data_IF_243441647657
#
_entry.id   IF_243441647657
#
_cell.length_a   1.000
_cell.length_b   1.000
_cell.length_c   1.000
_cell.angle_alpha   90.00
_cell.angle_beta   90.00
_cell.angle_gamma   90.00
#
_symmetry.space_group_name_H-M   'P 1'
#
loop_
_entity.id
_entity.type
_entity.pdbx_description
1 polymer ?
#
# COMPACT_ATOMS: atom_id res chain seq x y z
N UNK A 1 -49.03 -9.31 86.87
CA UNK A 1 -49.26 -10.85 87.72
C UNK A 1 -49.79 -11.37 86.02
N UNK A 2 -49.25 -12.55 86.06
CA UNK A 2 -47.57 -12.93 85.67
C UNK A 2 -47.27 -13.10 83.92
N UNK A 3 -46.28 -13.10 83.69
CA UNK A 3 -45.24 -14.40 83.38
C UNK A 3 -46.04 -15.53 82.71
N UNK A 4 -45.55 -15.48 81.13
CA UNK A 4 -44.94 -16.47 80.72
C UNK A 4 -44.58 -16.25 79.50
N UNK A 5 -42.90 -16.56 79.23
CA UNK A 5 -42.43 -17.71 78.50
C UNK A 5 -43.00 -18.30 77.77
N UNK A 6 -42.29 -18.04 76.21
CA UNK A 6 -41.89 -18.71 75.42
C UNK A 6 -40.74 -17.99 74.81
N UNK A 7 -39.62 -19.03 74.44
CA UNK A 7 -38.85 -19.57 73.09
C UNK A 7 -38.78 -21.38 73.64
N UNK A 8 -38.32 -21.86 72.41
CA UNK A 8 -37.18 -21.77 71.54
C UNK A 8 -37.24 -21.89 69.98
N UNK A 9 -36.19 -21.76 69.26
CA UNK A 9 -36.06 -22.72 68.15
C UNK A 9 -34.75 -22.31 68.11
N UNK A 10 -33.39 -23.03 68.43
CA UNK A 10 -32.14 -23.02 68.12
C UNK A 10 -32.10 -24.82 67.81
N UNK A 11 -31.40 -24.94 67.12
CA UNK A 11 -29.73 -26.15 66.35
C UNK A 11 -29.16 -25.23 65.39
N UNK A 12 -27.69 -25.07 66.24
CA UNK A 12 -26.97 -25.94 65.91
C UNK A 12 -26.43 -26.92 64.70
N UNK A 13 -25.72 -26.84 64.15
CA UNK A 13 -24.13 -26.57 64.28
C UNK A 13 -23.28 -26.78 62.36
N UNK A 14 -22.42 -26.76 62.72
CA UNK A 14 -21.52 -27.62 61.62
C UNK A 14 -21.24 -26.54 60.03
N UNK A 15 -20.19 -25.66 59.79
CA UNK A 15 -18.83 -25.86 59.44
C UNK A 15 -19.26 -26.70 58.19
N UNK A 16 -18.70 -25.81 57.15
CA UNK A 16 -17.75 -26.32 55.50
C UNK A 16 -17.80 -24.73 55.19
N UNK A 17 -16.50 -24.16 54.63
CA UNK A 17 -15.23 -24.19 53.79
C UNK A 17 -16.00 -24.71 52.35
N UNK A 18 -15.29 -23.14 51.55
CA UNK A 18 -15.71 -22.81 50.00
C UNK A 18 -16.43 -22.40 49.70
N UNK A 19 -15.90 -21.02 48.28
CA UNK A 19 -15.01 -21.03 47.87
C UNK A 19 -14.71 -19.47 46.93
N UNK A 20 -14.09 -19.07 46.82
CA UNK A 20 -14.23 -17.46 46.32
C UNK A 20 -14.16 -17.96 44.81
N UNK A 21 -14.88 -17.38 43.98
CA UNK A 21 -15.21 -16.89 42.85
C UNK A 21 -15.85 -15.49 42.63
N UNK A 22 -14.56 -14.57 41.86
CA UNK A 22 -14.98 -13.28 41.16
C UNK A 22 -14.96 -13.87 39.96
N UNK A 23 -15.94 -13.38 39.38
CA UNK A 23 -16.25 -12.89 37.74
C UNK A 23 -15.84 -11.86 37.73
N UNK A 24 -14.75 -11.67 37.00
CA UNK A 24 -14.14 -10.39 36.43
C UNK A 24 -14.67 -10.80 34.89
N UNK A 25 -15.92 -10.23 34.16
CA UNK A 25 -15.93 -10.32 32.45
C UNK A 25 -15.13 -9.22 31.61
N UNK A 26 -14.39 -9.95 31.50
CA UNK A 26 -13.49 -8.79 30.69
C UNK A 26 -14.37 -8.91 28.87
N UNK A 27 -15.18 -7.54 28.45
CA UNK A 27 -15.79 -7.23 27.43
C UNK A 27 -14.24 -6.83 26.61
N UNK A 28 -13.77 -7.90 26.01
CA UNK A 28 -12.73 -7.24 25.34
C UNK A 28 -12.89 -6.70 23.82
N UNK A 29 -14.18 -5.85 23.86
CA UNK A 29 -13.92 -4.86 22.60
C UNK A 29 -12.65 -5.31 21.58
N UNK A 30 -12.43 -5.84 20.51
CA UNK A 30 -11.00 -6.13 20.14
C UNK A 30 -11.69 -4.41 18.97
N UNK A 31 -10.57 -3.42 19.15
CA UNK A 31 -9.75 -2.58 18.75
C UNK A 31 -9.36 -3.11 17.29
N UNK A 32 -9.72 -3.25 16.25
CA UNK A 32 -9.21 -3.33 15.19
C UNK A 32 -7.70 -2.62 14.84
N UNK A 33 -6.97 -2.90 15.00
CA UNK A 33 -5.65 -1.29 14.97
C UNK A 33 -5.83 -1.43 13.20
N UNK A 34 -6.05 -0.57 12.41
CA UNK A 34 -6.66 -0.14 10.86
C UNK A 34 -4.59 -0.22 10.85
N UNK A 35 -3.66 0.09 11.32
CA UNK A 35 -2.37 0.37 11.22
C UNK A 35 -1.74 -0.97 11.37
N UNK A 36 -1.75 -1.96 11.83
CA UNK A 36 -1.50 -3.17 12.37
C UNK A 36 -0.97 -4.23 11.59
N UNK A 37 -0.80 -4.01 9.83
CA UNK A 37 -0.76 -5.33 8.44
C UNK A 37 0.14 -3.75 7.75
N UNK A 38 0.50 -2.99 7.97
CA UNK A 38 1.13 -2.27 7.12
C UNK A 38 1.05 -2.14 5.65
N UNK A 39 -0.44 -2.98 5.39
CA UNK A 39 -0.71 -3.56 3.75
C UNK A 39 -2.02 -1.71 3.52
N UNK A 40 -1.08 -1.41 2.49
CA UNK A 40 -1.88 -0.80 1.97
C UNK A 40 -2.70 -1.01 0.26
N UNK A 41 -3.70 -0.81 0.45
CA UNK A 41 -4.40 -1.30 -0.75
C UNK A 41 -3.99 -1.00 -2.34
N UNK A 42 -3.72 0.43 -2.54
CA UNK A 42 -3.37 1.05 -3.41
C UNK A 42 -1.70 0.56 -4.04
N UNK A 43 -0.93 0.43 -3.18
CA UNK A 43 0.76 0.43 -3.02
C UNK A 43 0.65 -1.10 -3.65
N UNK A 44 0.10 -1.70 -2.62
CA UNK A 44 0.53 -3.35 -2.21
C UNK A 44 -0.30 -4.70 -2.97
N UNK A 45 -1.94 -4.16 -3.41
CA UNK A 45 -2.85 -5.43 -3.49
C UNK A 45 -3.34 -5.11 -4.93
N UNK A 46 -3.73 -4.06 -5.26
CA UNK A 46 -4.05 -3.43 -6.18
C UNK A 46 -3.57 -3.55 -7.62
N UNK A 47 -1.97 -3.39 -7.60
CA UNK A 47 -1.19 -4.01 -8.80
C UNK A 47 -1.28 -5.51 -9.02
N UNK A 48 -1.38 -6.06 -7.46
CA UNK A 48 -1.40 -7.75 -7.56
C UNK A 48 -2.81 -7.98 -8.34
N UNK A 49 -3.52 -7.78 -8.04
CA UNK A 49 -4.92 -7.60 -8.81
C UNK A 49 -5.13 -7.28 -10.03
N UNK A 50 -4.78 -6.25 -10.40
CA UNK A 50 -4.46 -5.72 -11.82
C UNK A 50 -3.89 -6.49 -12.88
N UNK A 51 -2.42 -7.03 -12.40
CA UNK A 51 -1.85 -7.49 -13.44
C UNK A 51 -2.53 -9.19 -13.15
N UNK A 52 -3.05 -9.81 -12.47
CA UNK A 52 -3.20 -11.27 -12.38
C UNK A 52 -4.67 -11.25 -12.34
N UNK A 53 -5.49 -10.15 -11.92
CA UNK A 53 -7.14 -11.14 -12.05
C UNK A 53 -8.31 -10.04 -12.53
N UNK A 54 -7.69 -8.54 -13.18
CA UNK A 54 -8.21 -7.84 -13.46
C UNK A 54 -9.23 -8.42 -14.85
N UNK A 55 -8.23 -8.61 -15.66
CA UNK A 55 -8.20 -9.23 -17.07
C UNK A 55 -9.84 -10.09 -17.07
N UNK A 56 -9.35 -11.20 -16.55
CA UNK A 56 -10.95 -12.40 -16.47
C UNK A 56 -12.00 -11.69 -15.07
N UNK A 57 -11.53 -11.15 -14.13
CA UNK A 57 -12.43 -10.81 -13.20
C UNK A 57 -12.54 -9.14 -12.74
N UNK A 58 -12.72 -8.48 -13.77
CA UNK A 58 -12.74 -7.05 -13.75
C UNK A 58 -13.45 -6.25 -14.27
N UNK A 59 -13.38 -5.10 -14.88
CA UNK A 59 -14.39 -4.18 -15.23
C UNK A 59 -14.84 -4.56 -16.43
N UNK A 60 -14.19 -5.19 -17.36
CA UNK A 60 -14.39 -5.26 -18.63
C UNK A 60 -15.62 -6.70 -18.67
N UNK A 61 -17.10 -6.51 -19.04
CA UNK A 61 -18.23 -7.56 -19.02
C UNK A 61 -18.32 -7.95 -19.64
N UNK A 62 -17.24 -7.98 -20.85
CA UNK A 62 -17.72 -8.74 -21.85
C UNK A 62 -16.17 -9.96 -21.64
N UNK A 63 -14.98 -9.82 -21.18
CA UNK A 63 -14.41 -10.94 -20.51
C UNK A 63 -14.69 -11.63 -19.15
N UNK A 64 -15.73 -10.88 -18.43
CA UNK A 64 -15.98 -11.63 -17.25
C UNK A 64 -16.26 -12.58 -16.70
N UNK A 65 -15.38 -13.61 -16.13
CA UNK A 65 -15.51 -15.59 -15.61
C UNK A 65 -16.57 -15.32 -14.77
N UNK A 66 -17.48 -15.61 -14.26
CA UNK A 66 -18.13 -15.79 -12.91
C UNK A 66 -19.09 -14.98 -12.91
N UNK A 67 -19.26 -13.64 -13.83
CA UNK A 67 -19.80 -12.11 -13.27
C UNK A 67 -18.41 -11.79 -11.93
N UNK A 68 -17.24 -12.34 -11.82
CA UNK A 68 -17.14 -11.58 -10.18
C UNK A 68 -16.30 -10.49 -10.83
N UNK A 69 -16.17 -9.40 -9.86
CA UNK A 69 -15.81 -8.12 -9.84
C UNK A 69 -14.76 -8.20 -8.86
N UNK A 70 -13.40 -7.83 -8.80
CA UNK A 70 -12.15 -8.20 -8.10
C UNK A 70 -11.70 -6.68 -7.46
N UNK A 71 -12.46 -6.24 -9.16
CA UNK A 71 -11.74 -4.23 -8.65
C UNK A 71 -12.64 -3.38 -7.74
N UNK A 72 -13.62 -4.31 -7.70
CA UNK A 72 -14.30 -3.01 -6.39
C UNK A 72 -14.60 -4.15 -4.98
N UNK A 73 -14.85 -3.48 -3.94
CA UNK A 73 -15.52 -4.45 -2.60
C UNK A 73 -16.41 -5.06 -2.83
N UNK A 74 -17.59 -4.07 -3.57
CA UNK A 74 -19.05 -4.76 -3.35
C UNK A 74 -18.85 -5.65 -4.26
N UNK A 75 -18.44 -5.82 -5.33
CA UNK A 75 -17.75 -7.25 -6.44
C UNK A 75 -17.42 -8.65 -5.54
N UNK A 76 -16.16 -7.92 -4.77
CA UNK A 76 -15.75 -9.22 -4.61
C UNK A 76 -16.36 -9.93 -2.87
N UNK A 77 -17.35 -8.99 -2.45
CA UNK A 77 -18.07 -9.40 -1.22
C UNK A 77 -19.11 -10.06 -1.83
N UNK A 78 -19.98 -9.65 -2.83
CA UNK A 78 -21.13 -10.22 -3.45
C UNK A 78 -21.43 -12.03 -3.15
N UNK A 79 -21.99 -12.30 -2.89
CA UNK A 79 -22.58 -13.59 -2.55
C UNK A 79 -22.77 -14.46 -4.48
N UNK A 80 -22.14 -15.57 -4.86
CA UNK A 80 -22.59 -15.71 -5.94
C UNK A 80 -23.03 -17.41 -5.82
N UNK A 81 -24.19 -17.98 -5.86
CA UNK A 81 -24.61 -19.11 -5.43
C UNK A 81 -23.53 -19.81 -3.57
N UNK A 82 -23.85 -18.95 -2.64
CA UNK A 82 -23.08 -18.82 -1.56
C UNK A 82 -21.92 -19.03 -1.32
N UNK A 83 -21.06 -18.24 -2.13
CA UNK A 83 -19.74 -18.20 -2.49
C UNK A 83 -19.32 -16.94 -2.20
N UNK A 84 -18.30 -16.14 -1.81
CA UNK A 84 -18.09 -15.08 -1.33
C UNK A 84 -16.21 -15.03 -1.98
N UNK A 85 -15.82 -14.12 -2.71
CA UNK A 85 -14.70 -14.32 -3.14
C UNK A 85 -13.55 -13.48 -1.68
N UNK A 86 -14.45 -12.61 -0.86
CA UNK A 86 -13.87 -12.49 0.17
C UNK A 86 -15.42 -12.14 1.09
N UNK A 87 -15.32 -13.07 1.89
CA UNK A 87 -16.48 -13.30 2.62
C UNK A 87 -15.86 -12.53 4.39
N UNK A 88 -16.58 -11.30 4.62
CA UNK A 88 -16.43 -10.48 5.40
C UNK A 88 -16.93 -10.99 6.54
N UNK A 89 -17.82 -12.65 7.09
CA UNK A 89 -18.57 -13.10 8.03
C UNK A 89 -17.36 -14.37 8.58
N UNK A 90 -16.55 -14.65 7.73
CA UNK A 90 -15.52 -15.46 7.79
C UNK A 90 -14.54 -15.47 6.80
N UNK A 91 -13.21 -14.56 7.42
CA UNK A 91 -12.46 -14.55 6.17
C UNK A 91 -11.57 -15.61 5.77
N UNK A 92 -11.36 -16.22 6.85
CA UNK A 92 -10.90 -17.62 6.18
C UNK A 92 -11.28 -18.56 6.07
N UNK A 93 -12.66 -18.36 5.48
CA UNK A 93 -13.08 -19.60 4.05
C UNK A 93 -13.57 -18.37 2.82
N UNK A 94 -12.76 -17.19 2.47
CA UNK A 94 -12.76 -16.39 0.95
C UNK A 94 -12.42 -16.98 0.46
N UNK A 95 -13.53 -17.13 -0.38
CA UNK A 95 -12.43 -18.54 -1.66
C UNK A 95 -11.11 -18.18 -2.41
N UNK A 96 -11.13 -16.24 -2.77
CA UNK A 96 -10.06 -15.92 -3.23
C UNK A 96 -8.56 -17.29 -1.96
N UNK A 97 -8.84 -17.14 -0.97
CA UNK A 97 -7.68 -17.84 -0.35
C UNK A 97 -7.86 -19.23 -1.15
N UNK A 98 -8.56 -19.83 -1.04
CA UNK A 98 -8.98 -20.74 -1.51
C UNK A 98 -7.62 -21.35 -2.52
N UNK A 99 -8.48 -20.21 -4.09
CA UNK A 99 -8.44 -20.66 -5.41
C UNK A 99 -6.94 -20.26 -5.19
N UNK A 100 -6.05 -18.83 -4.92
CA UNK A 100 -4.62 -18.73 -4.93
C UNK A 100 -3.89 -19.85 -4.07
N UNK A 101 -4.03 -20.63 -3.44
CA UNK A 101 -3.07 -21.37 -2.55
C UNK A 101 -3.84 -22.76 -3.66
N UNK A 102 -4.59 -23.21 -4.28
CA UNK A 102 -5.14 -24.15 -4.58
C UNK A 102 -3.88 -25.08 -5.71
N UNK A 103 -3.83 -26.26 -5.58
CA UNK A 103 -2.85 -26.80 -6.52
C UNK A 103 -3.22 -27.48 -7.52
N UNK A 104 -5.24 -27.88 -7.66
CA UNK A 104 -5.27 -28.59 -8.56
C UNK A 104 -5.30 -27.41 -10.01
N UNK A 105 -4.83 -27.88 -11.45
CA UNK A 105 -5.26 -26.70 -12.17
C UNK A 105 -6.53 -26.10 -12.84
N UNK A 106 -7.24 -27.02 -12.63
CA UNK A 106 -8.82 -26.49 -12.52
C UNK A 106 -9.74 -25.58 -11.55
N UNK A 107 -9.18 -25.49 -10.74
CA UNK A 107 -9.90 -24.35 -9.42
C UNK A 107 -8.86 -23.53 -9.17
N UNK A 108 -7.46 -23.85 -9.28
CA UNK A 108 -6.35 -22.35 -8.73
C UNK A 108 -6.70 -21.57 -9.96
N UNK A 109 -6.46 -20.12 -9.25
CA UNK A 109 -6.34 -19.30 -10.09
C UNK A 109 -5.29 -18.21 -9.00
N UNK A 110 -4.24 -17.77 -10.34
CA UNK A 110 -5.20 -17.34 -11.96
C UNK A 110 -4.72 -18.96 -12.33
N UNK A 111 -5.70 -19.45 -13.70
CA UNK A 111 -5.57 -20.66 -14.09
C UNK A 111 -4.43 -20.94 -15.04
N UNK A 112 -3.57 -22.52 -15.23
CA UNK A 112 -2.61 -22.14 -16.28
C UNK A 112 -2.16 -21.54 -17.81
N UNK A 113 -3.46 -21.69 -18.25
CA UNK A 113 -3.83 -21.02 -19.26
C UNK A 113 -3.76 -19.28 -19.80
N UNK A 114 -3.42 -18.80 -18.23
CA UNK A 114 -3.31 -17.15 -18.14
C UNK A 114 -2.20 -16.74 -18.44
N UNK A 115 -1.35 -17.42 -18.88
CA UNK A 115 -0.51 -16.90 -18.59
C UNK A 115 0.72 -15.86 -17.72
N UNK A 116 -0.32 -16.27 -16.55
CA UNK A 116 0.25 -15.40 -15.29
C UNK A 116 0.37 -16.23 -14.21
N UNK A 117 1.00 -15.71 -13.04
CA UNK A 117 1.69 -16.66 -11.70
C UNK A 117 1.73 -16.04 -10.81
N UNK A 118 0.77 -15.83 -9.50
CA UNK A 118 1.42 -15.01 -8.42
C UNK A 118 2.93 -15.85 -7.56
N UNK A 119 3.61 -14.82 -7.32
CA UNK A 119 5.03 -15.23 -6.88
C UNK A 119 4.29 -15.87 -5.40
N UNK A 120 5.01 -16.18 -4.53
CA UNK A 120 4.63 -16.59 -3.25
C UNK A 120 4.49 -15.12 -2.52
N UNK A 121 5.31 -14.47 -2.79
CA UNK A 121 5.19 -13.17 -2.11
C UNK A 121 3.94 -12.62 -2.33
N UNK A 122 3.29 -12.23 -3.46
CA UNK A 122 1.96 -11.70 -3.91
C UNK A 122 0.87 -12.88 -3.23
N UNK A 123 1.34 -14.31 -3.20
CA UNK A 123 0.13 -14.79 -2.02
C UNK A 123 0.06 -14.68 -0.59
N UNK A 124 1.09 -14.56 -0.28
CA UNK A 124 1.37 -13.79 1.28
C UNK A 124 0.56 -12.84 1.33
N UNK A 125 0.66 -11.59 0.65
CA UNK A 125 0.14 -10.12 0.68
C UNK A 125 -1.05 -10.59 0.46
N UNK A 126 -1.99 -10.93 -0.24
CA UNK A 126 -2.94 -11.22 -0.94
C UNK A 126 -4.03 -11.92 0.35
N UNK A 127 -3.19 -12.87 0.98
CA UNK A 127 -3.74 -13.86 2.21
C UNK A 127 -4.12 -12.86 3.36
N UNK A 128 -2.80 -12.10 3.56
CA UNK A 128 -2.31 -11.25 4.87
C UNK A 128 -3.70 -9.83 4.57
N UNK A 129 -4.06 -9.32 3.51
CA UNK A 129 -4.59 -8.52 3.13
C UNK A 129 -6.27 -9.37 3.10
N UNK A 130 -6.78 -9.97 3.09
CA UNK A 130 -7.86 -11.00 3.16
C UNK A 130 -8.16 -10.96 4.66
N UNK A 131 -7.22 -11.65 5.53
CA UNK A 131 -7.55 -12.02 6.57
C UNK A 131 -7.19 -10.18 7.66
N UNK A 132 -7.26 -9.08 6.96
CA UNK A 132 -7.46 -8.15 7.55
C UNK A 132 -8.69 -7.40 6.97
N UNK A 133 -9.13 -8.25 6.44
CA UNK A 133 -10.63 -7.97 5.97
C UNK A 133 -10.72 -6.93 4.73
N UNK A 134 -9.80 -7.73 3.71
CA UNK A 134 -10.25 -7.38 2.25
C UNK A 134 -10.65 -5.75 2.23
N UNK A 135 -10.07 -4.88 2.64
CA UNK A 135 -10.33 -3.48 2.49
C UNK A 135 -9.68 -2.83 1.62
N UNK A 136 -11.02 -2.08 0.71
CA UNK A 136 -10.58 -1.84 -0.64
C UNK A 136 -10.23 -0.22 -0.45
N UNK A 137 -9.47 0.51 -1.20
CA UNK A 137 -9.36 2.16 -1.69
C UNK A 137 -9.66 2.41 -2.75
N UNK A 138 -9.54 3.44 -2.74
CA UNK A 138 -10.12 4.60 -4.13
C UNK A 138 -8.77 4.75 -4.74
N UNK A 139 -9.01 4.37 -6.20
CA UNK A 139 -7.53 4.86 -6.95
C UNK A 139 -7.03 6.45 -6.90
N UNK A 140 -5.73 6.12 -6.29
CA UNK A 140 -4.99 7.19 -6.03
C UNK A 140 -5.42 8.43 -5.99
N UNK A 141 -5.60 8.53 -7.78
CA UNK A 141 -6.01 9.90 -8.47
C UNK A 141 -7.11 10.50 -8.04
N UNK A 142 -8.12 9.78 -6.79
CA UNK A 142 -8.88 10.54 -6.61
C UNK A 142 -8.92 10.36 -5.06
N UNK A 143 -7.93 10.42 -4.14
CA UNK A 143 -7.27 10.58 -3.32
C UNK A 143 -7.10 12.50 -3.04
N UNK A 144 -7.43 12.67 -1.98
CA UNK A 144 -7.11 14.03 -1.55
C UNK A 144 -5.30 13.84 -1.26
N UNK A 145 -4.27 14.67 -2.13
CA UNK A 145 -3.42 14.51 -1.94
C UNK A 145 -2.87 15.14 -0.25
N UNK A 146 -1.86 14.34 0.36
CA UNK A 146 -1.68 14.48 1.87
C UNK A 146 -0.27 14.98 2.03
N UNK A 147 0.11 16.11 2.10
CA UNK A 147 1.43 17.06 2.27
C UNK A 147 2.58 15.97 3.47
N UNK A 148 3.48 15.17 2.76
CA UNK A 148 4.47 14.26 3.39
C UNK A 148 5.26 15.22 3.75
N UNK A 149 5.93 14.77 5.37
CA UNK A 149 6.97 15.84 5.95
C UNK A 149 8.18 14.86 5.52
N UNK A 150 9.09 15.82 5.06
CA UNK A 150 10.21 15.21 4.64
C UNK A 150 10.96 14.83 5.19
N UNK A 151 11.63 13.34 4.99
CA UNK A 151 12.25 12.62 5.59
C UNK A 151 13.55 13.23 6.58
N UNK A 152 14.33 12.80 7.84
CA UNK A 152 15.44 13.32 7.95
C UNK A 152 16.68 12.58 7.38
N UNK A 153 17.81 13.79 7.37
CA UNK A 153 18.95 13.29 6.37
C UNK A 153 19.82 12.96 7.32
N UNK A 154 21.02 11.82 7.17
CA UNK A 154 22.27 12.35 7.44
C UNK A 154 23.00 13.87 7.34
N UNK A 155 23.85 14.46 7.30
CA UNK A 155 24.61 15.85 7.22
C UNK A 155 25.00 15.92 5.62
N UNK A 156 25.35 14.75 5.51
CA UNK A 156 26.33 14.72 3.78
C UNK A 156 24.92 14.80 2.73
N UNK A 157 23.98 14.09 3.24
CA UNK A 157 22.94 13.08 2.04
C UNK A 157 21.67 14.71 2.24
N UNK A 158 21.80 15.86 3.29
CA UNK A 158 21.47 16.73 3.70
C UNK A 158 21.87 18.23 2.70
N UNK A 159 23.24 18.27 2.51
CA UNK A 159 24.07 18.77 1.39
C UNK A 159 24.28 18.87 -0.10
N UNK A 160 23.86 17.65 -0.08
CA UNK A 160 23.54 17.16 -1.94
C UNK A 160 22.00 17.28 -2.15
N UNK A 161 21.07 17.43 -1.06
CA UNK A 161 19.31 18.03 -1.30
C UNK A 161 19.56 19.17 -1.36
N UNK A 162 18.79 19.97 -2.37
CA UNK A 162 18.68 20.85 -2.99
C UNK A 162 17.34 21.72 -2.45
N UNK A 163 16.37 20.26 -2.83
CA UNK A 163 14.73 20.78 -2.94
C UNK A 163 13.91 19.69 -2.00
N UNK A 164 13.04 19.53 -1.69
CA UNK A 164 12.37 18.67 -1.17
C UNK A 164 12.22 17.22 -1.78
N UNK A 165 12.06 16.94 -2.83
CA UNK A 165 12.32 16.41 -3.80
C UNK A 165 13.64 15.38 -3.48
N UNK A 166 14.58 16.08 -3.95
CA UNK A 166 15.95 15.54 -3.23
C UNK A 166 15.99 15.21 -2.06
N UNK A 167 15.77 15.79 -1.13
CA UNK A 167 15.65 14.82 0.05
C UNK A 167 14.58 13.54 0.52
N UNK A 168 13.64 13.22 -0.50
CA UNK A 168 12.77 12.11 -0.38
C UNK A 168 14.30 11.18 -1.83
N UNK A 169 14.38 11.89 -2.47
CA UNK A 169 15.49 10.54 -3.54
C UNK A 169 16.48 9.88 -2.48
N UNK A 170 17.13 11.51 -2.07
CA UNK A 170 18.57 11.24 -0.84
C UNK A 170 17.69 9.97 0.21
N UNK A 171 17.08 10.12 0.58
CA UNK A 171 16.47 8.97 1.73
C UNK A 171 16.59 7.81 0.99
N UNK A 172 15.91 7.72 0.05
CA UNK A 172 15.70 6.49 -0.67
C UNK A 172 17.18 5.99 -1.14
N UNK A 173 17.76 6.74 -1.43
CA UNK A 173 19.22 6.24 -1.56
C UNK A 173 20.11 5.64 -0.81
N UNK A 174 20.13 6.08 0.29
CA UNK A 174 20.47 5.88 1.56
C UNK A 174 20.15 4.09 1.90
N UNK A 175 18.54 4.09 1.94
CA UNK A 175 17.88 3.06 2.15
C UNK A 175 18.67 2.16 1.13
N UNK A 176 18.50 2.25 -0.16
CA UNK A 176 19.70 1.07 -1.21
C UNK A 176 21.30 1.30 -1.14
N UNK A 177 22.03 1.70 0.17
CA UNK A 177 23.30 2.03 0.05
C UNK A 177 23.61 2.47 -1.26
N UNK A 178 23.03 3.21 -2.11
CA UNK A 178 23.59 3.77 -3.04
C UNK A 178 24.22 5.57 -3.22
N UNK A 179 24.98 6.02 -3.54
CA UNK A 179 25.57 7.09 -3.66
C UNK A 179 24.97 8.11 -4.88
N UNK A 180 24.64 9.49 -4.77
CA UNK A 180 24.43 10.39 -5.91
C UNK A 180 26.00 10.30 -6.61
N UNK A 181 25.57 10.20 -7.92
CA UNK A 181 27.03 10.49 -8.80
C UNK A 181 27.04 11.48 -8.87
N UNK A 182 28.57 11.85 -9.35
CA UNK A 182 29.22 13.73 -9.40
C UNK A 182 28.09 14.14 -10.58
N UNK A 183 28.00 15.68 -10.49
CA UNK A 183 27.38 16.48 -11.34
C UNK A 183 28.40 16.28 -12.66
N UNK A 184 27.41 15.96 -13.76
CA UNK A 184 28.16 15.71 -15.44
C UNK A 184 28.41 17.07 -15.72
N UNK A 185 29.89 16.97 -16.74
CA UNK A 185 30.32 18.19 -17.11
C UNK A 185 29.26 18.86 -17.91
N UNK A 186 29.54 20.09 -18.03
CA UNK A 186 28.20 21.14 -18.72
C UNK A 186 28.04 20.91 -20.21
N UNK A 187 28.59 20.21 -20.87
CA UNK A 187 28.43 20.11 -22.27
C UNK A 187 27.67 18.78 -22.38
N UNK A 188 28.04 17.82 -21.52
CA UNK A 188 26.96 16.53 -21.45
C UNK A 188 25.46 16.95 -21.00
N UNK A 189 25.18 17.81 -19.56
CA UNK A 189 24.21 18.12 -19.19
C UNK A 189 23.76 19.11 -20.29
N UNK A 190 23.85 19.83 -20.82
CA UNK A 190 22.98 20.56 -21.78
C UNK A 190 23.08 19.81 -22.55
N UNK A 191 23.52 18.57 -23.50
CA UNK A 191 22.92 17.74 -24.18
C UNK A 191 21.76 17.24 -23.97
N UNK A 192 22.12 16.40 -22.17
CA UNK A 192 20.80 15.92 -21.98
C UNK A 192 19.77 16.36 -21.69
N UNK A 193 19.35 17.64 -21.15
CA UNK A 193 18.61 18.57 -21.00
C UNK A 193 18.16 18.82 -22.43
N UNK A 194 19.00 19.35 -23.67
CA UNK A 194 18.05 19.66 -24.53
C UNK A 194 17.17 18.35 -25.20
N UNK A 195 18.25 16.99 -25.34
CA UNK A 195 17.19 16.27 -25.83
C UNK A 195 16.22 15.87 -25.02
N UNK A 196 15.86 16.19 -23.69
CA UNK A 196 14.90 15.45 -23.12
C UNK A 196 13.70 16.94 -23.03
N UNK A 197 14.28 17.93 -23.17
CA UNK A 197 13.00 19.23 -23.22
C UNK A 197 12.50 19.35 -24.74
N UNK A 198 13.42 19.52 -25.95
CA UNK A 198 12.85 19.71 -27.41
C UNK A 198 13.41 18.63 -28.16
N UNK A 199 13.73 17.64 -28.01
CA UNK A 199 14.27 16.61 -28.92
C UNK A 199 14.76 17.00 -29.54
N UNK A 200 16.06 17.76 -29.75
CA UNK A 200 17.40 17.96 -30.58
C UNK A 200 18.83 18.21 -29.92
N UNK A 201 19.67 18.06 -29.93
CA UNK A 201 20.74 17.87 -29.70
C UNK A 201 21.07 19.90 -29.72
N UNK A 202 22.16 19.93 -29.18
CA UNK A 202 22.47 21.50 -28.52
C UNK A 202 23.14 22.35 -29.54
N UNK A 203 23.11 22.80 -30.56
CA UNK A 203 24.18 23.97 -31.58
C UNK A 203 25.73 24.15 -30.87
N UNK A 204 26.55 24.07 -31.59
CA UNK A 204 28.03 24.40 -31.01
C UNK A 204 28.28 26.01 -30.54
N UNK A 205 27.10 26.32 -30.29
CA UNK A 205 27.05 28.11 -30.02
C UNK A 205 26.47 28.32 -28.26
N UNK A 206 25.49 27.30 -28.35
CA UNK A 206 24.61 27.31 -26.97
C UNK A 206 25.76 26.53 -26.01
N UNK A 207 26.63 25.58 -26.73
CA UNK A 207 27.76 24.57 -25.86
C UNK A 207 28.68 25.44 -25.41
N UNK A 208 28.96 25.93 -26.13
CA UNK A 208 30.30 27.44 -26.00
C UNK A 208 29.71 28.41 -24.63
N UNK A 209 28.62 28.50 -25.34
CA UNK A 209 27.72 29.90 -24.22
C UNK A 209 27.49 29.22 -22.88
N UNK A 210 27.14 28.48 -22.77
CA UNK A 210 26.41 27.78 -21.36
C UNK A 210 28.39 27.52 -20.54
N UNK A 211 28.71 26.75 -21.05
CA UNK A 211 30.06 26.55 -20.56
C UNK A 211 31.16 27.74 -19.92
N UNK A 212 30.70 28.38 -20.62
CA UNK A 212 31.39 29.85 -20.41
C UNK A 212 30.72 30.46 -18.88
N UNK A 213 29.30 30.64 -19.16
CA UNK A 213 28.07 31.03 -18.26
C UNK A 213 29.46 30.55 -16.66
N UNK A 214 29.40 31.33 -16.00
CA UNK A 214 30.19 31.31 -14.73
C UNK A 214 28.97 31.23 -13.27
N UNK A 215 27.85 31.81 -13.97
CA UNK A 215 26.55 32.40 -12.70
C UNK A 215 26.36 30.65 -12.28
N UNK A 216 25.86 31.56 -10.79
CA UNK A 216 25.47 30.17 -10.24
C UNK A 216 24.12 29.60 -11.07
N UNK A 217 23.24 30.09 -11.31
CA UNK A 217 22.33 29.80 -12.08
C UNK A 217 22.20 29.53 -13.22
N UNK A 218 23.38 29.06 -14.27
CA UNK A 218 23.75 28.84 -15.37
C UNK A 218 22.51 28.25 -15.73
N UNK A 219 22.52 27.03 -14.95
CA UNK A 219 21.39 25.68 -15.88
C UNK A 219 20.03 26.24 -16.17
N UNK A 220 19.57 26.91 -14.58
CA UNK A 220 18.54 27.00 -14.66
C UNK A 220 17.74 28.23 -15.85
N UNK A 221 18.87 29.16 -16.30
CA UNK A 221 18.67 30.03 -17.57
C UNK A 221 18.66 28.95 -18.87
N UNK A 222 19.62 28.05 -18.65
CA UNK A 222 19.64 26.91 -19.78
C UNK A 222 18.00 26.56 -19.81
N UNK A 223 17.74 25.79 -19.14
CA UNK A 223 16.45 24.87 -18.50
C UNK A 223 15.33 26.21 -19.13
N UNK A 224 15.17 27.30 -18.62
CA UNK A 224 13.84 28.49 -18.82
C UNK A 224 14.03 28.80 -20.40
N UNK A 225 15.37 28.76 -21.11
CA UNK A 225 15.49 29.00 -22.61
C UNK A 225 14.59 27.56 -23.11
N UNK A 226 15.11 26.54 -22.85
CA UNK A 226 14.48 25.90 -23.27
C UNK A 226 13.38 25.27 -23.83
N UNK A 227 12.96 25.57 -22.30
CA UNK A 227 11.48 25.35 -22.03
C UNK A 227 10.25 26.80 -22.62
N UNK A 228 10.82 27.75 -23.30
CA UNK A 228 10.35 28.48 -23.92
C UNK A 228 10.34 28.77 -25.01
N UNK A 229 11.29 27.47 -25.74
CA UNK A 229 11.26 27.39 -27.60
C UNK A 229 10.46 26.57 -28.32
N UNK A 230 10.25 26.81 -29.29
CA UNK A 230 8.99 26.60 -29.75
C UNK A 230 9.03 24.74 -30.13
N UNK A 231 10.17 24.15 -30.20
CA UNK A 231 10.63 22.77 -29.93
C UNK A 231 10.34 22.34 -28.57
N UNK A 232 9.90 22.92 -27.64
CA UNK A 232 9.13 21.83 -26.62
C UNK A 232 8.23 21.22 -26.33
N UNK A 233 8.12 20.11 -26.23
CA UNK A 233 7.52 19.13 -26.27
C UNK A 233 6.67 18.83 -27.71
N UNK A 234 7.86 18.76 -28.65
CA UNK A 234 8.34 17.46 -29.93
C UNK A 234 8.30 16.47 -29.63
#
# INVERSE_FOLDING_TARGET
MPSFFVSPFIPLNFRRLTEATVLVGALAVGLANPEAAGIDFNRDIRPVLSENCFQCHGPDAAKRKADLRLDTREGATQSRDGVQAVDPADLAKSELLARITATDPDTRMPPPEANSRLAPQQVKLLSEWVMAGGVYDRHWAFNKPVRQPPPSLAADRSAWAKNAVDVFVAARQAEAGVVPSPQAPKATLLRRVSLDLTGLPPSPAQIAAFVADTSPDAFEKVVDGLLQSPHYGE
#
